data_IF_335395256283
#
_entry.id   IF_335395256283
#
_cell.length_a   1.000
_cell.length_b   1.000
_cell.length_c   1.000
_cell.angle_alpha   90.00
_cell.angle_beta   90.00
_cell.angle_gamma   90.00
#
_symmetry.space_group_name_H-M   'P 1'
#
loop_
_entity.id
_entity.type
_entity.pdbx_description
1 polymer ?
#
# COMPACT_ATOMS: atom_id res chain seq x y z
N UNK A 1 14.01 -0.90 10.56
CA UNK A 1 12.52 -0.08 9.71
C UNK A 1 11.66 -0.73 10.41
N UNK A 2 10.75 0.19 11.32
CA UNK A 2 9.55 0.25 11.67
C UNK A 2 8.71 0.99 11.00
N UNK A 3 7.48 0.78 10.31
CA UNK A 3 6.40 1.63 9.64
C UNK A 3 5.70 2.40 11.18
N UNK A 4 5.53 3.57 11.22
CA UNK A 4 5.33 4.30 12.28
C UNK A 4 4.19 4.94 11.79
N UNK A 5 3.59 5.46 10.86
CA UNK A 5 2.63 5.91 10.56
C UNK A 5 2.03 5.21 9.08
N UNK A 6 0.57 5.48 8.79
CA UNK A 6 0.16 4.81 8.14
C UNK A 6 -0.87 5.64 7.44
N UNK A 7 -1.22 6.44 6.57
CA UNK A 7 -2.10 7.49 5.70
C UNK A 7 -2.91 6.44 4.63
N UNK A 8 -4.13 6.29 4.90
CA UNK A 8 -5.04 5.43 4.15
C UNK A 8 -5.77 6.42 3.12
N UNK A 9 -5.97 6.53 2.22
CA UNK A 9 -7.24 7.16 1.52
C UNK A 9 -8.34 6.01 0.24
N UNK A 10 -9.17 6.37 0.87
CA UNK A 10 -9.86 5.22 0.59
C UNK A 10 -10.52 5.80 -0.89
N UNK A 11 -10.69 4.92 -1.89
CA UNK A 11 -11.12 4.94 -3.58
C UNK A 11 -12.50 4.28 -3.52
N UNK A 12 -13.68 4.99 -4.26
CA UNK A 12 -14.81 4.54 -4.36
C UNK A 12 -14.74 3.23 -4.78
N UNK A 13 -15.66 2.43 -4.31
CA UNK A 13 -15.70 1.27 -3.87
C UNK A 13 -15.89 0.29 -5.66
N UNK A 14 -15.84 0.97 -6.47
CA UNK A 14 -15.71 -0.07 -7.74
C UNK A 14 -14.68 0.09 -8.43
N UNK A 15 -14.47 -1.06 -9.03
CA UNK A 15 -13.00 -1.26 -9.63
C UNK A 15 -12.21 -2.36 -8.45
N UNK A 16 -10.80 -2.61 -8.82
CA UNK A 16 -9.76 -3.52 -8.22
C UNK A 16 -9.05 -2.93 -6.76
N UNK A 17 -9.04 -1.50 -7.04
CA UNK A 17 -8.12 -0.48 -6.52
C UNK A 17 -9.11 0.01 -5.55
N UNK A 18 -8.60 -0.07 -4.34
CA UNK A 18 -9.71 -0.37 -2.91
C UNK A 18 -8.96 1.20 -2.23
N UNK A 19 -7.59 1.52 -2.10
CA UNK A 19 -7.42 2.36 -1.56
C UNK A 19 -6.18 2.80 -2.17
N UNK A 20 -5.10 4.18 -1.64
CA UNK A 20 -3.97 4.50 -2.12
C UNK A 20 -3.36 5.09 -0.65
N UNK A 21 -2.25 4.41 -0.26
CA UNK A 21 -1.57 4.33 1.07
C UNK A 21 -0.20 5.15 1.08
N UNK A 22 0.16 5.64 2.06
CA UNK A 22 1.79 6.17 2.37
C UNK A 22 1.92 5.98 3.69
N UNK A 23 3.28 5.00 3.74
CA UNK A 23 3.65 4.58 4.95
C UNK A 23 4.98 5.69 5.09
N UNK A 24 4.54 5.83 6.47
CA UNK A 24 6.12 6.60 6.96
C UNK A 24 7.14 4.90 7.90
N UNK A 25 8.21 5.32 7.52
CA UNK A 25 9.55 4.32 8.04
C UNK A 25 10.45 5.47 8.71
N UNK A 26 10.27 4.83 10.45
CA UNK A 26 11.16 5.09 11.37
C UNK A 26 11.11 6.87 11.83
N UNK A 27 10.17 7.04 11.19
CA UNK A 27 9.58 8.80 11.63
C UNK A 27 10.45 9.70 10.73
N UNK A 28 11.07 9.29 9.51
CA UNK A 28 12.22 9.82 9.01
C UNK A 28 12.11 9.68 7.10
N UNK A 29 11.03 8.78 6.76
CA UNK A 29 11.33 8.36 5.59
C UNK A 29 10.21 7.90 4.96
N UNK A 30 9.33 8.42 3.95
CA UNK A 30 7.81 8.57 3.69
C UNK A 30 7.78 7.90 2.16
N UNK A 31 7.26 6.80 1.46
CA UNK A 31 6.96 5.78 0.75
C UNK A 31 5.14 6.16 0.31
N UNK A 32 5.24 6.77 -0.50
CA UNK A 32 3.67 7.24 -1.29
C UNK A 32 3.90 6.79 -2.35
N UNK A 33 2.17 6.36 -2.96
CA UNK A 33 1.38 5.44 -3.79
C UNK A 33 1.27 4.10 -3.62
N UNK A 34 1.42 3.55 -2.42
CA UNK A 34 1.36 2.24 -2.33
C UNK A 34 -0.34 1.89 -2.38
N UNK A 35 -0.33 0.78 -3.38
CA UNK A 35 -2.06 0.50 -4.01
C UNK A 35 -2.75 -0.66 -2.75
N UNK A 36 -3.62 -0.74 -1.65
CA UNK A 36 -4.64 -1.73 -1.84
C UNK A 36 -5.42 -2.46 -2.66
N UNK A 37 -4.97 -3.42 -3.48
CA UNK A 37 -5.94 -3.95 -4.63
C UNK A 37 -6.85 -5.35 -4.24
N UNK A 38 -7.94 -5.43 -4.54
CA UNK A 38 -9.09 -6.81 -4.34
C UNK A 38 -8.26 -7.52 -5.99
N UNK A 39 -7.90 -8.89 -5.50
CA UNK A 39 -7.67 -9.67 -6.70
C UNK A 39 -8.57 -11.08 -5.77
N UNK A 40 -8.19 -11.90 -6.42
CA UNK A 40 -9.36 -13.35 -6.78
C UNK A 40 -8.89 -14.20 -5.18
N UNK A 41 -8.20 -13.95 -4.93
CA UNK A 41 -7.69 -14.54 -3.65
C UNK A 41 -7.54 -13.46 -2.28
N UNK A 42 -8.25 -12.39 -2.50
CA UNK A 42 -8.45 -11.57 -1.32
C UNK A 42 -7.52 -10.65 -1.62
N UNK A 43 -7.47 -9.40 -1.22
CA UNK A 43 -6.76 -8.47 -0.25
C UNK A 43 -5.21 -8.18 -0.82
N UNK A 44 -4.24 -7.60 -1.15
CA UNK A 44 -3.00 -7.50 -1.43
C UNK A 44 -2.27 -5.63 -1.65
N UNK A 45 -1.11 -5.78 -1.38
CA UNK A 45 -0.97 -4.68 -2.12
C UNK A 45 0.20 -4.60 -2.67
N UNK A 46 0.34 -3.31 -3.75
CA UNK A 46 0.71 -3.16 -4.83
C UNK A 46 2.06 -2.13 -4.59
N UNK A 47 2.84 -2.27 -4.44
CA UNK A 47 4.22 -0.69 -4.27
C UNK A 47 3.91 0.20 -5.06
N UNK A 48 4.32 1.18 -5.05
CA UNK A 48 4.78 2.52 -6.46
C UNK A 48 5.56 1.95 -7.32
N UNK A 49 4.79 2.36 -8.58
CA UNK A 49 5.90 1.71 -9.45
C UNK A 49 5.36 2.62 -10.78
N UNK A 50 6.35 2.95 -11.88
CA UNK A 50 6.79 3.47 -12.93
C UNK A 50 6.47 2.82 -14.44
N UNK A 51 6.53 2.97 -14.87
CA UNK A 51 6.17 2.32 -16.68
C UNK A 51 7.44 2.90 -17.12
N UNK A 52 8.39 2.22 -17.09
CA UNK A 52 9.78 2.10 -18.19
C UNK A 52 9.83 2.73 -19.81
N UNK A 53 10.65 3.59 -20.32
CA UNK A 53 10.65 3.82 -21.64
C UNK A 53 10.08 2.35 -22.81
N UNK A 54 10.53 1.07 -22.47
CA UNK A 54 10.02 -0.36 -22.34
C UNK A 54 8.99 -0.21 -22.68
N UNK A 55 8.21 -0.05 -22.21
CA UNK A 55 6.77 -0.02 -21.38
C UNK A 55 6.54 -1.14 -20.38
N UNK A 56 7.85 -1.87 -19.70
CA UNK A 56 7.55 -2.47 -18.62
C UNK A 56 7.00 -1.82 -17.38
N UNK A 57 6.49 -1.89 -16.13
CA UNK A 57 6.36 -1.17 -14.87
C UNK A 57 7.33 -2.36 -14.28
N UNK A 58 7.79 -1.31 -13.43
CA UNK A 58 8.66 -1.34 -12.22
C UNK A 58 8.30 -0.42 -10.72
N UNK A 59 8.78 -1.37 -10.03
CA UNK A 59 8.03 -1.21 -8.31
C UNK A 59 9.89 -0.14 -7.82
N UNK A 60 9.08 1.27 -8.04
CA UNK A 60 9.48 2.77 -7.55
C UNK A 60 10.48 2.26 -6.14
N UNK A 61 9.95 1.85 -5.47
CA UNK A 61 10.06 1.07 -3.80
C UNK A 61 9.67 -0.33 -3.87
N UNK A 62 10.44 -0.94 -3.44
CA UNK A 62 10.55 -2.76 -2.75
C UNK A 62 11.11 -3.30 -1.67
N UNK A 63 10.07 -3.72 -1.26
CA UNK A 63 10.84 -4.59 0.08
C UNK A 63 12.27 -5.60 -0.58
N UNK A 64 13.21 -5.50 -0.08
CA UNK A 64 14.28 -6.61 -0.78
C UNK A 64 13.66 -8.00 -0.33
N UNK A 65 13.54 -8.44 1.22
CA UNK A 65 13.35 -9.72 1.69
C UNK A 65 11.39 -10.11 1.98
N UNK A 66 11.16 -11.35 2.20
CA UNK A 66 9.66 -11.70 2.40
C UNK A 66 9.36 -11.22 3.55
N UNK A 67 10.21 -11.31 4.38
CA UNK A 67 9.52 -11.23 5.95
C UNK A 67 9.36 -9.46 5.84
N UNK A 68 10.10 -8.16 5.20
CA UNK A 68 9.55 -7.32 5.01
C UNK A 68 8.62 -6.67 4.51
N UNK A 69 8.37 -7.69 3.60
CA UNK A 69 6.82 -7.58 2.37
C UNK A 69 5.76 -7.81 3.43
N UNK A 70 6.05 -9.05 3.97
CA UNK A 70 4.98 -9.72 4.64
C UNK A 70 4.45 -8.60 5.93
N UNK A 71 5.47 -8.00 6.89
CA UNK A 71 5.27 -6.82 7.88
C UNK A 71 4.47 -5.76 6.89
N UNK A 72 5.49 -5.19 5.74
CA UNK A 72 4.35 -3.97 5.00
C UNK A 72 2.97 -4.17 4.75
N UNK A 73 2.52 -5.62 3.89
CA UNK A 73 1.54 -6.08 3.72
C UNK A 73 0.64 -5.82 5.28
N UNK A 74 0.76 -6.59 5.83
CA UNK A 74 -0.01 -7.09 7.31
C UNK A 74 -0.27 -5.31 7.82
N UNK A 75 0.98 -4.80 7.95
CA UNK A 75 -0.01 -3.66 8.74
C UNK A 75 -0.55 -2.32 7.44
N UNK A 76 -0.55 -2.74 6.48
CA UNK A 76 -1.06 -1.47 5.19
C UNK A 76 -2.61 -2.19 5.47
N UNK A 77 -2.79 -3.50 5.70
CA UNK A 77 -4.07 -3.69 5.02
C UNK A 77 -4.97 -3.87 6.75
N UNK A 78 -4.34 -3.99 7.63
CA UNK A 78 -4.64 -3.63 8.96
C UNK A 78 -5.37 -2.50 9.07
N UNK A 79 -4.76 -1.35 8.48
CA UNK A 79 -4.87 0.12 8.52
C UNK A 79 -6.34 0.50 7.66
N UNK A 80 -6.11 -0.15 6.51
CA UNK A 80 -7.23 0.05 5.65
C UNK A 80 -8.75 -0.38 6.00
N UNK A 81 -8.24 -1.46 7.10
CA UNK A 81 -9.67 -2.28 6.93
C UNK A 81 -10.01 -1.14 8.59
N UNK A 82 -9.02 -0.93 9.31
CA UNK A 82 -9.85 0.45 10.20
C UNK A 82 -10.10 1.80 9.68
N UNK A 83 -9.41 1.72 8.41
CA UNK A 83 -10.18 3.15 8.37
C UNK A 83 -11.36 2.69 6.87
N UNK A 84 -11.92 1.33 6.97
CA UNK A 84 -13.22 1.11 6.26
C UNK A 84 -14.04 1.23 7.60
N UNK A 85 -13.83 1.10 8.70
CA UNK A 85 -14.95 1.30 9.92
C UNK A 85 -15.30 2.42 10.40
N UNK A 86 -14.29 3.81 9.92
CA UNK A 86 -13.91 5.20 10.30
C UNK A 86 -15.36 5.85 9.25
N UNK A 87 -16.48 6.42 10.15
CA UNK A 87 -16.96 7.34 9.12
C UNK A 87 -16.37 8.03 8.22
N UNK A 88 -16.56 8.49 7.00
CA UNK A 88 -16.18 9.28 6.09
C UNK A 88 -15.83 10.50 6.83
N UNK A 89 -14.63 11.67 7.08
CA UNK A 89 -15.03 13.10 7.59
C UNK A 89 -15.70 13.87 6.84
#
# INVERSE_FOLDING_TARGET
MRITDVRVRKIAKEGKMKAVVSITLDDEFVVHDIKVIEGEKGLFIAMPSKKSADGEYRDIAHPINSNTRDIIQRTILESYEKALLEPEA
#
